data_IF_457355432107
#
_entry.id   IF_457355432107
#
_cell.length_a   1.000
_cell.length_b   1.000
_cell.length_c   1.000
_cell.angle_alpha   90.00
_cell.angle_beta   90.00
_cell.angle_gamma   90.00
#
_symmetry.space_group_name_H-M   'P 1'
#
loop_
_entity.id
_entity.type
_entity.pdbx_description
1 polymer ?
#
# COMPACT_ATOMS: atom_id res chain seq x y z
N UNK A 1 -12.04 21.37 2.48
CA UNK A 1 -10.45 20.75 3.58
C UNK A 1 -10.05 19.97 2.65
N UNK A 2 -9.58 20.49 2.50
CA UNK A 2 -7.83 20.52 1.35
C UNK A 2 -6.62 20.57 2.39
N UNK A 3 -5.85 19.39 2.19
CA UNK A 3 -4.64 19.10 2.52
C UNK A 3 -3.78 20.25 2.00
N UNK A 4 -2.79 21.46 2.69
CA UNK A 4 -2.18 22.30 1.79
C UNK A 4 -0.86 21.79 2.54
N UNK A 5 -1.19 21.03 3.73
CA UNK A 5 0.51 21.05 4.42
C UNK A 5 -0.02 19.30 5.16
N UNK A 6 1.55 18.82 5.42
CA UNK A 6 1.87 17.82 5.89
C UNK A 6 2.86 18.23 6.74
N UNK A 7 2.69 18.66 8.37
CA UNK A 7 3.37 18.89 9.78
C UNK A 7 4.39 18.22 9.75
N UNK A 8 5.91 18.08 9.38
CA UNK A 8 6.79 17.20 9.88
C UNK A 8 6.57 16.49 11.35
N UNK A 9 7.06 15.83 11.57
CA UNK A 9 6.53 15.21 13.30
C UNK A 9 5.23 14.80 13.95
N UNK A 10 4.46 15.09 13.11
CA UNK A 10 2.70 15.12 13.50
C UNK A 10 2.63 13.50 13.12
N UNK A 11 1.56 12.96 13.70
CA UNK A 11 0.92 11.71 13.40
C UNK A 11 0.88 11.18 11.73
N UNK A 12 0.18 12.17 11.35
CA UNK A 12 -0.22 11.79 9.89
C UNK A 12 1.12 12.17 8.84
N UNK A 13 2.06 12.53 9.07
CA UNK A 13 3.19 12.33 8.30
C UNK A 13 3.86 11.46 8.65
N UNK A 14 3.85 10.53 10.17
CA UNK A 14 4.67 9.31 10.13
C UNK A 14 4.39 7.83 9.83
N UNK A 15 2.42 8.27 9.85
CA UNK A 15 1.74 7.25 8.88
C UNK A 15 1.77 6.92 7.36
N UNK A 16 2.27 8.26 6.89
CA UNK A 16 2.29 8.75 4.72
C UNK A 16 1.39 8.12 4.51
N UNK A 17 -0.36 8.21 5.56
CA UNK A 17 -1.54 7.86 4.73
C UNK A 17 -1.64 8.80 3.71
N UNK A 18 -1.65 10.15 3.97
CA UNK A 18 -2.51 11.48 3.45
C UNK A 18 -1.03 12.06 3.40
N UNK A 19 -1.38 13.36 1.97
CA UNK A 19 -0.55 13.94 0.91
C UNK A 19 -1.01 14.81 0.89
N UNK A 20 -0.28 16.45 1.14
CA UNK A 20 -0.73 17.03 0.37
C UNK A 20 -1.34 17.25 -0.67
N UNK A 21 -2.14 18.25 -1.18
CA UNK A 21 -3.34 18.26 -2.05
C UNK A 21 -4.42 17.24 -1.88
N UNK A 22 -4.61 16.17 -1.16
CA UNK A 22 -5.43 15.25 -0.65
C UNK A 22 -6.87 16.42 0.09
N UNK A 23 -7.95 15.76 -0.64
CA UNK A 23 -9.21 16.86 0.27
C UNK A 23 -10.02 15.24 0.60
N UNK A 24 -10.12 15.78 2.16
CA UNK A 24 -10.82 14.80 2.72
C UNK A 24 -12.21 15.02 3.04
N UNK A 25 -12.73 14.22 2.40
CA UNK A 25 -14.21 13.89 2.15
C UNK A 25 -14.98 13.64 3.47
N UNK A 26 -14.40 12.53 4.55
CA UNK A 26 -15.12 12.30 6.24
C UNK A 26 -14.11 11.78 6.38
N UNK A 27 -15.01 11.82 7.70
CA UNK A 27 -13.50 11.59 9.19
C UNK A 27 -14.74 10.56 10.13
N UNK A 28 -14.44 9.43 10.43
CA UNK A 28 -14.99 8.11 11.27
C UNK A 28 -16.72 8.00 10.36
N UNK A 29 -16.44 8.06 9.20
CA UNK A 29 -17.68 7.65 8.28
C UNK A 29 -18.70 9.03 8.36
N UNK A 30 -18.25 10.07 9.31
CA UNK A 30 -18.88 11.50 9.22
C UNK A 30 -18.58 12.54 7.88
N UNK A 31 -19.55 12.39 6.86
CA UNK A 31 -19.21 13.35 6.05
C UNK A 31 -18.84 14.63 6.58
N UNK A 32 -17.89 15.77 5.59
CA UNK A 32 -17.65 16.72 6.18
C UNK A 32 -18.75 17.94 5.64
N UNK A 33 -18.90 17.87 4.13
CA UNK A 33 -20.19 18.61 4.12
C UNK A 33 -19.77 20.21 3.89
N UNK A 34 -18.97 20.67 3.63
CA UNK A 34 -18.10 22.16 4.40
C UNK A 34 -17.83 22.44 5.61
N UNK A 35 -18.05 20.96 6.53
CA UNK A 35 -17.82 21.76 7.87
C UNK A 35 -16.51 21.58 8.08
N UNK A 36 -15.61 22.18 8.94
CA UNK A 36 -14.71 21.68 9.24
C UNK A 36 -13.78 20.80 10.02
N UNK A 37 -12.31 20.22 9.54
CA UNK A 37 -12.13 18.87 10.21
C UNK A 37 -12.33 18.83 11.96
N UNK A 38 -11.96 19.97 12.87
CA UNK A 38 -12.37 20.36 13.84
C UNK A 38 -14.00 20.24 14.42
N UNK A 39 -14.56 20.41 13.84
CA UNK A 39 -15.81 20.25 13.94
C UNK A 39 -16.70 18.82 13.76
N UNK A 40 -16.05 17.96 13.41
CA UNK A 40 -16.47 16.24 13.17
C UNK A 40 -15.68 15.89 13.74
N UNK A 41 -14.18 15.92 14.34
CA UNK A 41 -13.03 15.38 14.53
C UNK A 41 -13.80 15.49 16.38
N UNK A 42 -13.39 14.29 17.06
CA UNK A 42 -13.57 14.05 18.29
C UNK A 42 -12.17 14.43 19.03
N UNK A 43 -12.32 15.68 19.53
CA UNK A 43 -10.76 15.72 20.31
C UNK A 43 -10.81 14.77 21.47
N UNK A 44 -9.23 14.29 21.18
CA UNK A 44 -8.96 13.26 22.25
C UNK A 44 -8.95 11.89 21.76
N UNK A 45 -9.21 11.36 20.62
CA UNK A 45 -9.16 9.65 19.81
C UNK A 45 -7.82 9.78 19.54
N UNK A 46 -7.33 8.85 19.73
CA UNK A 46 -6.39 7.75 19.52
C UNK A 46 -5.93 7.52 17.66
N UNK A 47 -6.76 7.60 17.29
CA UNK A 47 -7.20 7.14 15.99
C UNK A 47 -8.50 7.67 15.33
N UNK A 48 -7.93 8.11 13.80
CA UNK A 48 -9.46 8.71 13.25
C UNK A 48 -9.32 7.72 11.33
N UNK A 49 -10.02 7.49 11.21
CA UNK A 49 -10.54 7.40 9.70
C UNK A 49 -10.97 8.21 8.80
N UNK A 50 -10.04 8.43 7.91
CA UNK A 50 -10.07 9.61 6.87
C UNK A 50 -10.47 8.81 5.45
N UNK A 51 -11.48 9.30 4.87
CA UNK A 51 -11.67 8.82 3.87
C UNK A 51 -11.30 9.89 2.62
N UNK A 52 -10.49 10.50 1.82
CA UNK A 52 -9.67 11.42 0.91
C UNK A 52 -9.88 10.97 -0.42
N UNK A 53 -9.97 12.20 -0.91
CA UNK A 53 -10.07 12.48 -2.83
C UNK A 53 -8.47 12.73 -3.08
N UNK A 54 -7.49 11.58 -3.57
CA UNK A 54 -6.46 12.14 -4.17
C UNK A 54 -7.17 12.56 -5.72
N UNK A 55 -6.55 13.78 -6.03
CA UNK A 55 -7.11 14.54 -7.33
C UNK A 55 -5.96 14.29 -8.47
N UNK A 56 -4.31 14.39 -8.13
CA UNK A 56 -3.63 13.70 -8.82
C UNK A 56 -3.44 11.81 -9.03
N UNK A 57 -3.25 10.95 -10.08
CA UNK A 57 -3.38 10.00 -10.07
C UNK A 57 -1.97 9.49 -10.16
N UNK A 58 -1.63 9.03 -9.17
CA UNK A 58 -0.33 8.48 -7.89
C UNK A 58 0.31 7.20 -7.98
N UNK A 59 1.26 6.79 -7.78
CA UNK A 59 2.24 5.55 -7.49
C UNK A 59 1.49 4.79 -7.05
N UNK A 60 0.13 5.52 -5.99
CA UNK A 60 -0.78 4.61 -5.47
C UNK A 60 -1.62 3.93 -6.59
N UNK A 61 -2.38 4.51 -7.40
CA UNK A 61 -3.08 4.40 -8.19
C UNK A 61 -2.69 3.29 -9.53
N UNK A 62 -1.49 3.75 -9.76
CA UNK A 62 -0.54 3.11 -10.49
C UNK A 62 -0.25 1.41 -10.01
N UNK A 63 -0.18 1.36 -8.50
CA UNK A 63 0.45 0.34 -7.97
C UNK A 63 -1.06 -0.40 -8.22
N UNK A 64 -2.48 0.03 -7.41
CA UNK A 64 -3.79 -0.48 -7.41
C UNK A 64 -3.73 -1.31 -8.71
N UNK A 65 -3.61 -0.55 -9.66
CA UNK A 65 -4.34 -1.41 -11.06
C UNK A 65 -3.00 -2.56 -11.12
N UNK A 66 -2.02 -1.90 -10.96
CA UNK A 66 -0.95 -3.19 -11.73
C UNK A 66 -0.75 -4.44 -10.83
N UNK A 67 -1.14 -4.20 -9.57
CA UNK A 67 -1.70 -5.41 -8.39
C UNK A 67 -3.24 -6.47 -8.56
N UNK A 68 -4.23 -5.52 -9.29
CA UNK A 68 -5.71 -6.03 -9.37
C UNK A 68 -6.59 -5.63 -8.18
N UNK A 69 -5.73 -4.53 -7.53
CA UNK A 69 -6.59 -4.06 -6.33
C UNK A 69 -7.79 -3.23 -6.82
N UNK A 70 -7.69 -2.94 -8.19
CA UNK A 70 -8.56 -2.14 -8.53
C UNK A 70 -8.91 -2.81 -9.94
N UNK A 71 -10.17 -2.56 -10.39
CA UNK A 71 -10.53 -2.34 -12.04
C UNK A 71 -10.29 -1.29 -12.64
N UNK A 72 -9.86 -1.13 -13.71
CA UNK A 72 -9.66 -0.22 -15.06
C UNK A 72 -11.53 0.33 -14.91
N UNK A 73 -11.42 2.03 -15.01
CA UNK A 73 -12.95 2.32 -15.24
C UNK A 73 -14.12 2.38 -14.16
N UNK A 74 -13.37 2.28 -12.74
CA UNK A 74 -13.75 2.58 -11.86
C UNK A 74 -13.41 3.86 -10.90
N UNK A 75 -13.59 4.44 -10.20
CA UNK A 75 -12.90 5.19 -9.02
C UNK A 75 -11.92 3.63 -8.11
N UNK A 76 -11.05 3.66 -8.05
CA UNK A 76 -10.23 2.52 -7.60
C UNK A 76 -10.66 3.34 -5.71
N UNK A 77 -11.32 2.52 -5.25
CA UNK A 77 -11.54 2.44 -3.09
C UNK A 77 -10.86 1.56 -2.58
N UNK A 78 -9.72 2.35 -2.23
CA UNK A 78 -8.57 1.14 -1.80
C UNK A 78 -8.41 2.34 0.24
N UNK A 79 -8.58 1.16 1.11
CA UNK A 79 -8.19 1.39 2.54
C UNK A 79 -6.78 1.05 2.22
N UNK A 80 -5.96 2.05 2.86
CA UNK A 80 -4.57 2.17 3.42
C UNK A 80 -4.42 1.52 4.77
N UNK A 81 -3.57 1.31 5.41
CA UNK A 81 -3.50 1.02 7.20
C UNK A 81 -1.65 0.74 7.42
N UNK A 82 -1.60 1.43 7.62
CA UNK A 82 0.28 1.97 8.70
C UNK A 82 0.28 0.77 9.79
N UNK A 83 0.60 -0.19 9.36
CA UNK A 83 0.97 -1.42 10.64
C UNK A 83 2.21 -1.47 10.84
N UNK A 84 2.74 -1.02 12.20
CA UNK A 84 4.17 -1.58 12.46
C UNK A 84 4.80 -2.77 12.53
N UNK A 85 5.85 -3.20 12.01
CA UNK A 85 5.92 -4.81 11.74
C UNK A 85 8.15 -4.44 12.40
N UNK A 86 7.74 -5.76 13.40
CA UNK A 86 9.31 -5.43 13.85
C UNK A 86 10.13 -6.92 12.82
N UNK A 87 11.53 -6.69 12.85
CA UNK A 87 12.64 -7.39 12.37
C UNK A 87 12.91 -8.71 13.24
N UNK A 88 12.33 -9.88 12.90
CA UNK A 88 12.99 -11.11 13.93
C UNK A 88 14.06 -11.52 13.65
N UNK A 89 14.83 -12.55 14.30
CA UNK A 89 15.97 -13.68 13.63
C UNK A 89 16.25 -13.47 12.05
N UNK A 90 15.12 -13.94 11.91
CA UNK A 90 15.24 -14.57 10.48
C UNK A 90 14.46 -13.20 9.45
N UNK A 91 14.44 -11.75 10.09
CA UNK A 91 14.27 -10.92 9.40
C UNK A 91 12.64 -10.25 9.28
N UNK A 92 11.98 -9.98 8.43
CA UNK A 92 10.59 -9.57 8.85
C UNK A 92 9.52 -10.37 8.56
N UNK A 93 10.01 -11.88 8.20
CA UNK A 93 9.03 -13.14 8.22
C UNK A 93 8.16 -12.63 7.12
N UNK A 94 8.04 -11.76 6.05
CA UNK A 94 7.27 -11.68 5.20
C UNK A 94 7.95 -12.43 3.70
N UNK A 95 6.64 -12.62 2.78
CA UNK A 95 7.06 -13.59 1.26
C UNK A 95 6.20 -12.73 0.70
N UNK A 96 7.05 -11.74 -0.08
CA UNK A 96 6.35 -10.47 -1.26
C UNK A 96 6.61 -11.48 -2.84
N UNK A 97 5.67 -11.01 -3.60
CA UNK A 97 5.83 -10.87 -5.05
C UNK A 97 6.53 -10.15 -5.65
N UNK A 98 6.82 -9.91 -6.74
CA UNK A 98 7.61 -8.89 -7.53
C UNK A 98 6.94 -7.67 -7.84
N UNK A 99 5.79 -7.63 -7.35
CA UNK A 99 4.52 -6.62 -7.05
C UNK A 99 4.53 -6.13 -5.87
N UNK A 100 5.13 -6.39 -4.78
CA UNK A 100 4.72 -6.17 -3.63
C UNK A 100 3.57 -7.06 -2.87
N UNK A 101 2.68 -8.02 -3.31
CA UNK A 101 1.98 -8.20 -2.81
C UNK A 101 2.38 -9.23 -1.43
N UNK A 102 1.79 -9.63 -0.62
CA UNK A 102 1.94 -10.63 0.08
C UNK A 102 1.66 -12.19 0.10
N UNK A 103 2.87 -13.36 -0.14
CA UNK A 103 2.51 -14.27 -0.75
C UNK A 103 2.03 -15.21 0.35
N UNK A 104 3.10 -15.12 1.51
CA UNK A 104 3.27 -15.82 2.50
C UNK A 104 3.97 -15.09 3.88
N UNK A 105 3.74 -15.45 4.77
CA UNK A 105 4.02 -15.43 6.41
C UNK A 105 4.83 -16.32 6.83
N UNK A 106 6.24 -16.18 7.13
CA UNK A 106 7.20 -16.93 7.97
C UNK A 106 6.30 -17.34 9.14
N UNK A 107 6.29 -18.83 9.45
CA UNK A 107 5.49 -19.04 10.91
C UNK A 107 6.35 -18.77 12.13
N UNK A 108 5.99 -18.32 12.85
CA UNK A 108 6.83 -17.95 14.11
C UNK A 108 7.31 -16.69 14.27
N UNK A 109 7.31 -15.96 12.73
CA UNK A 109 7.98 -14.30 12.68
C UNK A 109 6.91 -13.76 13.56
N UNK A 110 7.46 -12.49 13.69
CA UNK A 110 6.54 -11.39 14.90
C UNK A 110 5.48 -10.79 13.85
N UNK A 111 5.82 -10.78 12.61
CA UNK A 111 4.58 -10.53 11.82
C UNK A 111 3.35 -11.42 11.40
N UNK A 112 3.75 -12.71 11.31
CA UNK A 112 2.53 -13.80 11.86
C UNK A 112 1.88 -13.66 12.87
N UNK A 113 2.50 -13.59 13.56
CA UNK A 113 1.76 -13.66 15.28
C UNK A 113 0.96 -12.18 15.98
N UNK A 114 1.56 -11.16 15.02
CA UNK A 114 0.58 -9.91 14.97
C UNK A 114 -0.81 -9.99 14.27
N UNK A 115 -1.08 -10.74 13.00
CA UNK A 115 -2.33 -11.24 12.13
C UNK A 115 -2.62 -9.75 11.78
N UNK A 116 -1.88 -8.71 11.85
CA UNK A 116 -2.50 -7.56 11.09
C UNK A 116 -1.94 -7.77 8.99
N UNK A 117 -0.65 -8.26 9.15
CA UNK A 117 -0.70 -8.65 7.46
C UNK A 117 -1.13 -9.65 7.48
N UNK A 118 -1.56 -10.13 5.96
CA UNK A 118 -2.29 -11.27 5.60
C UNK A 118 -1.80 -11.91 4.27
N UNK A 119 -1.54 -12.96 3.62
CA UNK A 119 -1.76 -13.51 2.17
C UNK A 119 -2.60 -12.25 1.55
N UNK A 120 -1.77 -11.97 -0.03
CA UNK A 120 -3.25 -11.35 -0.17
C UNK A 120 -3.22 -9.70 -0.20
N UNK A 121 -2.47 -9.68 0.85
CA UNK A 121 -2.44 -7.45 1.12
C UNK A 121 -1.64 -7.20 0.23
N UNK A 122 -1.53 -5.85 -0.31
CA UNK A 122 -0.32 -5.06 -0.96
C UNK A 122 -0.01 -3.90 -0.20
N UNK A 123 1.49 -4.08 -0.26
CA UNK A 123 3.20 -3.36 0.31
C UNK A 123 2.62 -2.09 -0.24
N UNK A 124 2.36 -1.07 -0.09
CA UNK A 124 2.18 0.21 -0.70
C UNK A 124 3.15 1.15 -0.36
N UNK A 125 3.83 1.12 1.01
CA UNK A 125 4.54 1.86 1.33
C UNK A 125 5.48 1.12 2.64
N UNK A 126 6.46 2.43 2.79
CA UNK A 126 7.46 1.64 3.50
C UNK A 126 7.81 3.37 4.62
N UNK A 127 7.96 3.62 5.94
CA UNK A 127 8.10 4.26 7.17
C UNK A 127 7.97 5.58 5.76
N UNK A 128 6.48 5.77 5.25
CA UNK A 128 6.23 7.15 4.87
C UNK A 128 6.74 7.09 3.17
N UNK A 129 7.11 6.46 2.62
CA UNK A 129 7.87 6.31 1.29
C UNK A 129 7.21 5.23 0.44
N UNK A 130 6.10 5.85 -0.44
CA UNK A 130 5.75 4.45 -1.41
C UNK A 130 6.66 3.86 -2.12
N UNK A 131 6.25 2.46 -2.37
CA UNK A 131 6.75 1.80 -2.92
C UNK A 131 7.21 1.81 -4.61
N UNK A 132 5.30 1.55 -4.81
CA UNK A 132 5.21 1.97 -6.30
C UNK A 132 5.67 0.33 -6.87
N UNK A 133 6.03 0.78 -8.25
CA UNK A 133 7.03 -0.29 -9.22
C UNK A 133 8.57 -0.42 -8.39
N UNK A 134 9.00 0.26 -7.52
CA UNK A 134 10.60 -0.44 -6.66
C UNK A 134 10.51 -1.71 -6.08
N UNK A 135 11.39 -2.50 -5.92
CA UNK A 135 11.57 -3.50 -5.00
C UNK A 135 11.44 -3.08 -3.30
N UNK A 136 11.47 -4.33 -2.46
CA UNK A 136 11.21 -3.64 -1.21
C UNK A 136 13.07 -3.36 -0.28
N UNK A 137 13.62 -4.10 -0.93
CA UNK A 137 14.91 -3.68 -0.43
C UNK A 137 15.56 -2.38 -0.58
N UNK A 138 15.14 -1.39 -1.77
CA UNK A 138 15.51 -0.12 -2.19
C UNK A 138 14.84 0.73 -0.95
N UNK A 139 13.14 0.70 -0.65
CA UNK A 139 12.93 1.26 0.28
C UNK A 139 12.73 1.48 1.43
N UNK A 140 13.61 0.03 2.15
CA UNK A 140 13.80 -0.37 3.30
C UNK A 140 15.21 0.25 3.22
N UNK A 141 15.11 1.31 4.34
CA UNK A 141 16.31 1.66 5.42
C UNK A 141 16.91 0.09 5.76
N UNK A 142 18.47 0.09 5.94
CA UNK A 142 18.73 -1.13 6.17
C UNK A 142 19.40 -0.89 7.44
N UNK A 143 19.13 -2.02 8.44
CA UNK A 143 19.84 -2.26 9.71
C UNK A 143 18.55 -1.91 10.88
N UNK A 144 17.35 -1.66 10.51
CA UNK A 144 16.41 -1.05 11.43
C UNK A 144 15.64 -1.86 11.93
N UNK A 145 15.41 -2.34 13.15
CA UNK A 145 14.69 -2.90 13.77
C UNK A 145 12.90 -3.19 13.65
N UNK A 146 12.66 -2.06 13.17
CA UNK A 146 11.33 -1.99 13.33
C UNK A 146 11.07 -1.21 11.92
N UNK A 147 10.16 -1.18 11.42
CA UNK A 147 9.25 -0.47 10.46
C UNK A 147 7.72 -0.09 10.18
N UNK A 148 7.61 1.19 9.58
CA UNK A 148 6.10 1.35 9.86
C UNK A 148 5.47 1.10 7.91
N UNK A 149 4.81 -0.29 7.78
CA UNK A 149 4.31 -0.42 6.68
C UNK A 149 3.06 -0.09 6.43
N UNK A 150 2.76 0.83 4.97
CA UNK A 150 1.34 0.72 4.29
C UNK A 150 0.93 -0.32 3.53
N UNK A 151 0.13 -0.79 4.08
CA UNK A 151 -0.74 -2.20 3.67
C UNK A 151 -1.96 -1.02 2.34
N UNK A 152 -1.67 -2.08 1.84
CA UNK A 152 -3.25 -1.58 0.77
C UNK A 152 -4.47 -2.55 0.47
N UNK A 153 -5.46 -2.12 1.20
CA UNK A 153 -6.57 -3.53 0.89
C UNK A 153 -7.55 -3.20 0.15
N UNK A 154 -7.54 -4.07 -1.00
CA UNK A 154 -9.59 -3.58 -1.41
C UNK A 154 -10.05 -3.93 -1.01
N UNK A 155 -11.38 -2.55 -1.15
CA UNK A 155 -12.53 -2.58 -0.29
C UNK A 155 -13.31 -2.60 -1.68
N UNK A 156 -14.30 -3.80 -1.43
CA UNK A 156 -15.03 -3.78 -2.40
C UNK A 156 -16.07 -2.48 -2.67
N UNK A 157 -16.59 -2.30 -3.54
CA UNK A 157 -17.32 -0.97 -4.28
C UNK A 157 -18.44 -1.05 -3.22
N UNK A 158 -18.80 -0.33 -2.77
CA UNK A 158 -20.16 0.16 -1.64
C UNK A 158 -21.29 0.33 -3.28
N UNK A 159 -22.08 -1.18 -2.79
CA UNK A 159 -23.44 -1.42 -3.43
C UNK A 159 -24.06 0.04 -3.73
N UNK A 160 -24.26 0.24 -5.06
CA UNK A 160 -25.51 1.58 -5.27
C UNK A 160 -26.45 1.82 -4.73
N UNK A 161 -26.17 1.15 -3.57
CA UNK A 161 -27.71 1.44 -2.72
C UNK A 161 -27.23 2.24 -1.80
N UNK A 162 -26.03 2.60 -1.36
CA UNK A 162 -25.52 4.24 -0.72
C UNK A 162 -25.55 5.22 -1.67
N UNK A 163 -26.55 6.09 -1.80
CA UNK A 163 -26.82 7.10 -2.71
C UNK A 163 -26.12 8.51 -2.66
N UNK A 164 -24.93 7.74 -3.06
CA UNK A 164 -23.54 8.70 -3.28
C UNK A 164 -23.35 9.24 -4.76
N UNK A 165 -24.42 9.35 -5.70
CA UNK A 165 -24.03 9.42 -6.77
C UNK A 165 -24.35 10.79 -7.22
N UNK A 166 -25.76 11.50 -6.20
CA UNK A 166 -26.64 12.65 -6.59
C UNK A 166 -25.76 13.99 -6.53
N UNK A 167 -24.79 13.60 -5.77
CA UNK A 167 -23.81 15.31 -5.88
C UNK A 167 -22.55 15.72 -6.78
N UNK A 168 -22.06 14.53 -7.26
CA UNK A 168 -20.95 14.91 -8.02
C UNK A 168 -21.16 14.57 -9.64
N UNK A 169 -22.29 14.00 -10.02
CA UNK A 169 -22.91 14.01 -11.29
C UNK A 169 -22.49 15.59 -12.03
N UNK A 170 -22.77 16.64 -11.61
CA UNK A 170 -22.59 18.22 -11.97
C UNK A 170 -21.70 18.79 -12.45
N UNK A 171 -19.88 18.54 -12.12
CA UNK A 171 -18.76 18.81 -12.08
C UNK A 171 -17.98 17.77 -13.32
N UNK A 172 -18.58 17.28 -13.67
CA UNK A 172 -17.74 16.54 -14.66
C UNK A 172 -18.09 16.25 -16.15
N UNK A 173 -19.47 16.53 -16.43
CA UNK A 173 -19.86 17.14 -17.81
C UNK A 173 -18.97 18.09 -18.93
N UNK A 174 -17.27 17.67 -18.73
CA UNK A 174 -16.95 18.00 -20.14
C UNK A 174 -17.64 17.27 -21.50
N UNK A 175 -18.50 18.61 -22.10
CA UNK A 175 -19.08 18.31 -23.36
C UNK A 175 -18.27 18.06 -24.79
N UNK A 176 -18.53 17.44 -25.41
CA UNK A 176 -18.50 16.75 -26.37
C UNK A 176 -19.87 17.69 -27.02
N UNK A 177 -19.87 18.52 -28.14
CA UNK A 177 -20.84 18.94 -28.94
C UNK A 177 -20.33 17.82 -30.21
N UNK A 178 -21.29 16.93 -30.19
CA UNK A 178 -21.57 15.96 -30.94
C UNK A 178 -22.83 16.02 -31.61
N UNK A 179 -23.25 16.69 -32.02
CA UNK A 179 -24.70 16.91 -32.83
C UNK A 179 -24.82 15.97 -34.13
N UNK A 180 -24.92 14.80 -34.19
CA UNK A 180 -25.21 14.65 -35.44
C UNK A 180 -26.74 13.27 -35.23
N UNK A 181 -27.78 13.37 -35.10
CA UNK A 181 -28.96 12.73 -35.97
C UNK A 181 -28.96 11.45 -36.25
N UNK A 182 -30.07 10.58 -35.39
CA UNK A 182 -30.26 9.24 -35.63
C UNK A 182 -30.66 9.05 -37.20
N UNK A 183 -30.43 7.63 -37.83
CA UNK A 183 -31.30 6.99 -38.85
C UNK A 183 -31.01 4.98 -38.66
N UNK A 184 -32.16 4.22 -37.88
CA UNK A 184 -32.08 3.12 -38.00
C UNK A 184 -32.81 2.86 -39.64
N UNK A 185 -32.75 1.73 -40.12
CA UNK A 185 -33.47 0.31 -40.15
C UNK A 185 -32.53 -0.35 -39.71
N UNK A 186 -33.37 -1.71 -38.91
CA UNK A 186 -33.85 -3.12 -39.58
C UNK A 186 -33.37 -3.54 -40.28
N UNK A 187 -32.29 -4.68 -40.65
CA UNK A 187 -32.93 -5.96 -41.37
C UNK A 187 -31.94 -7.01 -40.56
N UNK A 188 -32.11 -8.34 -39.81
CA UNK A 188 -31.30 -9.44 -40.25
C UNK A 188 -32.93 -10.40 -40.74
N UNK A 189 -32.13 -11.63 -41.67
CA UNK A 189 -31.78 -12.56 -40.81
C UNK A 189 -30.80 -13.53 -42.03
N UNK A 190 -29.61 -13.79 -41.08
CA UNK A 190 -29.28 -15.52 -41.87
C UNK A 190 -28.38 -16.04 -40.86
N UNK A 191 -29.13 -17.10 -40.75
CA UNK A 191 -27.76 -18.52 -39.91
C UNK A 191 -27.13 -19.43 -40.52
N UNK A 192 -26.04 -19.53 -40.33
CA UNK A 192 -25.34 -20.30 -40.82
C UNK A 192 -24.45 -21.19 -39.54
N UNK A 193 -24.56 -22.72 -39.32
CA UNK A 193 -23.94 -23.09 -38.59
C UNK A 193 -22.57 -23.24 -38.05
N UNK A 194 -22.20 -24.10 -36.85
CA UNK A 194 -20.80 -24.22 -36.30
C UNK A 194 -20.60 -25.23 -36.94
N UNK A 195 -19.39 -25.91 -36.95
CA UNK A 195 -19.02 -27.29 -36.96
C UNK A 195 -18.08 -26.91 -35.54
N UNK A 196 -18.60 -27.78 -34.43
CA UNK A 196 -17.72 -28.47 -33.76
C UNK A 196 -16.22 -29.00 -34.03
N UNK A 197 -14.94 -28.73 -33.44
CA UNK A 197 -13.86 -29.60 -33.34
C UNK A 197 -13.06 -29.40 -32.22
N UNK A 198 -12.83 -30.15 -30.96
CA UNK A 198 -11.82 -30.41 -30.07
C UNK A 198 -10.84 -30.98 -30.50
N UNK A 199 -9.43 -30.99 -30.28
CA UNK A 199 -8.64 -32.02 -30.05
C UNK A 199 -8.52 -32.50 -28.49
N UNK A 200 -8.22 -32.96 -27.95
CA UNK A 200 -7.51 -33.53 -27.02
C UNK A 200 -6.14 -33.80 -26.64
N UNK A 201 -5.81 -33.81 -25.59
CA UNK A 201 -3.77 -33.47 -25.36
C UNK A 201 -3.29 -35.10 -25.90
N UNK A 202 -1.79 -34.54 -26.45
CA UNK A 202 -0.74 -35.32 -26.08
C UNK A 202 -0.23 -35.81 -24.82
N UNK A 203 -0.37 -37.15 -24.28
CA UNK A 203 0.57 -37.83 -23.32
C UNK A 203 2.27 -37.61 -23.43
N UNK A 204 2.71 -37.91 -22.39
CA UNK A 204 4.27 -38.78 -22.37
C UNK A 204 5.31 -37.76 -22.81
N UNK A 205 6.62 -37.75 -21.71
CA UNK A 205 7.10 -38.84 -21.00
C UNK A 205 8.29 -38.17 -20.67
N UNK A 206 9.12 -38.62 -19.53
CA UNK A 206 9.94 -39.46 -19.09
C UNK A 206 11.23 -38.31 -18.41
N UNK A 207 11.95 -38.11 -17.59
CA UNK A 207 13.48 -38.64 -16.85
C UNK A 207 14.08 -37.53 -17.14
N UNK A 208 14.71 -37.26 -16.20
CA UNK A 208 15.68 -36.25 -15.59
C UNK A 208 16.96 -36.23 -14.85
N UNK A 209 16.33 -37.12 -13.58
CA UNK A 209 17.42 -37.03 -12.40
C UNK A 209 19.08 -37.32 -12.99
N UNK A 210 20.14 -36.29 -13.18
CA UNK A 210 20.91 -36.51 -11.52
C UNK A 210 21.68 -35.27 -10.52
N UNK A 211 22.70 -35.46 -9.90
CA UNK A 211 22.49 -36.01 -8.89
C UNK A 211 23.24 -34.95 -7.97
N UNK A 212 23.41 -35.78 -6.20
CA UNK A 212 23.76 -34.62 -5.76
C UNK A 212 25.24 -35.05 -5.44
N UNK A 213 25.57 -33.20 -5.54
CA UNK A 213 26.74 -33.29 -4.90
C UNK A 213 27.05 -32.62 -3.36
N UNK A 214 27.55 -33.42 -2.56
CA UNK A 214 28.17 -33.15 -1.22
C UNK A 214 29.09 -32.53 -1.53
N UNK A 215 29.48 -31.18 -0.76
CA UNK A 215 31.02 -30.40 -0.86
C UNK A 215 30.81 -30.10 0.92
N UNK A 216 31.63 -30.73 1.55
CA UNK A 216 31.67 -30.89 2.88
C UNK A 216 32.68 -29.55 3.28
N UNK A 217 32.20 -28.98 4.33
CA UNK A 217 33.28 -28.16 5.27
C UNK A 217 34.30 -27.29 4.90
N UNK A 218 34.07 -26.12 5.56
CA UNK A 218 35.17 -25.51 5.98
C UNK A 218 34.26 -24.38 7.63
N UNK A 219 34.35 -24.55 8.47
CA UNK A 219 34.54 -23.67 9.98
C UNK A 219 35.83 -24.55 10.34
N UNK A 220 36.21 -23.44 10.93
CA UNK A 220 35.74 -21.78 11.48
C UNK A 220 37.24 -20.98 11.69
N UNK A 221 36.89 -19.74 11.40
CA UNK A 221 37.95 -18.90 12.02
C UNK A 221 37.36 -17.75 12.72
N UNK A 222 38.47 -17.28 14.12
CA UNK A 222 37.44 -16.45 14.80
C UNK A 222 37.92 -14.94 14.45
N UNK A 223 36.99 -14.07 14.80
CA UNK A 223 37.26 -13.01 14.71
C UNK A 223 37.85 -12.40 16.11
N UNK A 224 38.85 -11.56 16.21
CA UNK A 224 39.25 -11.04 17.30
C UNK A 224 38.31 -9.77 18.19
N UNK A 225 38.20 -9.88 19.30
CA UNK A 225 37.57 -8.61 20.24
C UNK A 225 38.43 -7.29 19.56
N UNK A 226 36.96 -6.02 19.69
CA UNK A 226 37.87 -4.89 19.57
C UNK A 226 38.51 -4.37 21.07
N UNK A 227 39.75 -3.28 21.68
CA UNK A 227 40.03 -3.55 22.29
C UNK A 227 38.73 -2.29 23.27
N UNK A 228 38.72 -1.89 24.99
CA UNK A 228 37.70 -0.92 25.32
C UNK A 228 38.54 0.50 25.26
N UNK A 229 37.70 1.28 24.89
CA UNK A 229 37.70 2.27 24.51
C UNK A 229 37.67 3.33 25.87
N UNK A 230 38.29 4.00 25.98
CA UNK A 230 38.88 4.66 27.26
C UNK A 230 37.63 6.14 27.03
N UNK A 231 37.48 5.75 28.33
CA UNK A 231 36.31 7.21 28.73
C UNK A 231 37.60 8.53 28.81
N UNK A 232 36.85 9.44 28.10
CA UNK A 232 37.56 10.53 28.20
C UNK A 232 36.48 12.04 28.34
N UNK A 233 36.41 12.75 29.07
CA UNK A 233 36.40 14.27 29.01
C UNK A 233 34.84 14.85 29.57
N UNK A 234 35.12 15.11 31.03
CA UNK A 234 34.72 16.44 31.02
C UNK A 234 34.55 17.59 30.09
N UNK A 235 32.82 17.61 30.80
CA UNK A 235 32.54 19.62 30.56
C UNK A 235 31.72 19.79 31.40
N UNK A 236 31.98 20.29 32.39
CA UNK A 236 32.03 21.13 33.44
C UNK A 236 31.94 22.68 33.04
N UNK A 237 31.06 22.93 32.97
CA UNK A 237 31.17 24.49 32.44
C UNK A 237 29.67 25.18 31.67
N UNK A 238 28.56 25.47 31.77
CA UNK A 238 28.59 26.71 31.95
C UNK A 238 26.89 27.52 32.34
N UNK A 239 26.49 27.85 33.69
CA UNK A 239 25.64 27.53 34.77
C UNK A 239 25.68 29.10 35.17
N UNK A 240 25.71 29.69 34.75
CA UNK A 240 26.17 31.47 35.61
C UNK A 240 25.73 32.65 34.41
N UNK A 241 24.42 32.96 34.51
CA UNK A 241 24.09 34.00 33.87
C UNK A 241 22.30 34.27 33.66
N UNK A 242 21.50 34.25 34.94
CA UNK A 242 20.24 34.30 34.94
C UNK A 242 20.11 34.72 36.23
N UNK A 243 19.79 35.83 36.41
CA UNK A 243 18.94 37.21 37.57
C UNK A 243 19.49 37.16 39.33
N UNK A 244 19.56 38.51 39.56
CA UNK A 244 19.52 38.49 41.40
C UNK A 244 20.87 38.51 42.02
#
# INVERSE_FOLDING_TARGET
>A
NNVRDVPGGGQAALDGLIAKGDAILEVDGIPLNGRSLPTVMKPGQPTYELQVLRPQPGVLETQALATGVCVAGGRPHVRLEAVPVHRGPQGLGIDLSPYSVVKALVPGSPVANEGRIQPGNVLAGVDGALVGCRTIPEVLKPGLKSYTFILMHPVPAPSSDSGWTSGLSSLWRGSPSASSTATSPDTSPWAVQAPNVSPAPPKASMRGQPPAVHLAAQEPSAIPEPPANVANADADAVAAAAAA
#
